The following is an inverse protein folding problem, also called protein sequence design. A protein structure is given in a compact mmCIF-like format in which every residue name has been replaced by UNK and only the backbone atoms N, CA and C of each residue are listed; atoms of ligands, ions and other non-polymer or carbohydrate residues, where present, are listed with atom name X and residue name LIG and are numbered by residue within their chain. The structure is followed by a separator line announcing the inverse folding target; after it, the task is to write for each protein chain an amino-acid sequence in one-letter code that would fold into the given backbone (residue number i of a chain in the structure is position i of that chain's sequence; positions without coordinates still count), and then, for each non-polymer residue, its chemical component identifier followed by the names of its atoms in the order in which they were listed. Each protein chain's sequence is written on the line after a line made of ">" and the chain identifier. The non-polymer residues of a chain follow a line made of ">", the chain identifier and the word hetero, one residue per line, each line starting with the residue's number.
data_IF_275205385579
#
_entry.id   IF_275205385579
#
_cell.length_a   1.000
_cell.length_b   1.000
_cell.length_c   1.000
_cell.angle_alpha   90.00
_cell.angle_beta   90.00
_cell.angle_gamma   90.00
#
_symmetry.space_group_name_H-M   'P 1'
#
loop_
_entity.id
_entity.type
_entity.pdbx_description
1 polymer ?
#
# COMPACT_ATOMS: atom_id res chain seq x y z
N UNK A 1 0.35 -18.29 -7.18
CA UNK A 1 -0.80 -18.67 -6.17
C UNK A 1 -2.16 -17.93 -6.39
N UNK A 2 -2.96 -18.90 -6.04
CA UNK A 2 -4.60 -17.80 -6.31
C UNK A 2 -5.06 -18.53 -5.26
N UNK A 3 -5.71 -17.42 -4.62
CA UNK A 3 -6.61 -17.69 -4.06
C UNK A 3 -7.89 -17.12 -3.91
N UNK A 4 -8.90 -18.27 -3.37
CA UNK A 4 -10.56 -18.20 -3.20
C UNK A 4 -10.99 -17.80 -2.44
N UNK A 5 -11.77 -16.60 -2.48
CA UNK A 5 -12.69 -16.25 -1.71
C UNK A 5 -14.27 -16.60 -1.45
N UNK A 6 -14.37 -17.57 -2.35
CA UNK A 6 -15.53 -18.15 -2.00
C UNK A 6 -17.02 -17.72 -2.88
N UNK A 7 -16.96 -16.08 -3.11
CA UNK A 7 -17.81 -15.52 -3.27
C UNK A 7 -17.28 -14.04 -4.06
N UNK A 8 -17.68 -13.38 -4.85
CA UNK A 8 -17.87 -11.72 -5.20
C UNK A 8 -17.45 -10.90 -3.82
N UNK A 9 -16.13 -10.89 -3.52
CA UNK A 9 -15.46 -9.68 -2.69
C UNK A 9 -15.43 -8.11 -3.24
N UNK A 10 -15.22 -7.32 -2.73
CA UNK A 10 -14.77 -5.96 -3.31
C UNK A 10 -13.18 -5.67 -2.35
N UNK A 11 -12.40 -5.19 -3.19
CA UNK A 11 -11.12 -5.33 -2.78
C UNK A 11 -10.90 -4.11 -3.47
N UNK A 12 -9.70 -3.11 -2.60
CA UNK A 12 -9.04 -1.79 -2.98
C UNK A 12 -7.42 -2.14 -3.03
N UNK A 13 -7.18 -3.28 -2.04
CA UNK A 13 -5.43 -3.62 -1.78
C UNK A 13 -5.35 -4.99 -1.66
N UNK A 14 -4.11 -5.20 -1.73
CA UNK A 14 -3.87 -6.45 -1.45
C UNK A 14 -2.66 -6.36 0.10
N UNK A 15 -2.47 -7.13 1.53
CA UNK A 15 -1.44 -7.11 2.14
C UNK A 15 -0.30 -8.28 1.72
N UNK A 16 0.81 -7.96 2.29
CA UNK A 16 1.83 -9.09 1.43
C UNK A 16 2.74 -8.66 2.71
N UNK A 17 3.23 -10.03 3.22
CA UNK A 17 4.93 -9.90 4.17
C UNK A 17 5.43 -10.99 3.20
N UNK A 18 6.70 -10.73 3.14
CA UNK A 18 7.87 -11.31 2.16
C UNK A 18 8.97 -12.31 3.13
N UNK A 19 9.30 -13.18 2.69
CA UNK A 19 10.15 -14.06 3.54
C UNK A 19 11.74 -12.86 3.76
N UNK A 20 12.33 -13.01 4.43
CA UNK A 20 13.74 -11.63 4.20
C UNK A 20 13.38 -10.14 3.96
N UNK A 21 11.87 -10.18 3.85
CA UNK A 21 11.53 -9.30 3.18
C UNK A 21 12.12 -7.63 4.11
N UNK A 22 13.21 -7.73 4.72
CA UNK A 22 13.98 -6.42 5.16
C UNK A 22 15.55 -6.26 4.83
N UNK A 23 15.62 -7.84 4.05
CA UNK A 23 17.17 -8.14 3.45
C UNK A 23 17.05 -8.00 1.80
N UNK A 24 15.98 -8.09 1.10
CA UNK A 24 15.84 -7.78 -0.39
C UNK A 24 14.63 -7.75 -0.64
N UNK A 25 14.59 -6.99 -1.80
CA UNK A 25 13.12 -6.24 -2.74
C UNK A 25 12.63 -7.72 -3.67
N UNK A 26 11.72 -8.06 -3.20
CA UNK A 26 10.51 -9.26 -3.73
C UNK A 26 9.47 -8.32 -5.19
N UNK A 27 9.49 -8.68 -6.47
CA UNK A 27 8.74 -8.70 -7.54
C UNK A 27 7.76 -9.28 -7.97
N UNK A 28 6.52 -8.76 -8.29
CA UNK A 28 5.31 -9.14 -8.46
C UNK A 28 4.57 -8.98 -9.33
N UNK A 29 3.16 -9.11 -9.78
CA UNK A 29 2.04 -9.00 -10.17
C UNK A 29 0.77 -9.25 -8.98
N UNK A 30 -0.37 -8.58 -8.96
CA UNK A 30 -1.35 -8.83 -8.32
C UNK A 30 -2.02 -9.13 -9.79
N UNK A 31 -3.10 -9.99 -9.86
CA UNK A 31 -3.91 -10.14 -11.16
C UNK A 31 -5.25 -10.93 -9.99
N UNK A 32 -7.07 -10.40 -10.55
CA UNK A 32 -7.90 -10.66 -9.95
C UNK A 32 -9.09 -11.59 -11.20
N UNK A 33 -10.09 -11.85 -10.84
CA UNK A 33 -10.70 -12.87 -11.67
C UNK A 33 -12.03 -12.78 -11.11
N UNK A 34 -13.04 -13.13 -11.48
CA UNK A 34 -14.54 -13.11 -11.33
C UNK A 34 -15.06 -15.03 -11.74
N UNK A 35 -13.76 -15.22 -12.41
CA UNK A 35 -14.37 -16.65 -12.48
C UNK A 35 -13.41 -17.55 -12.76
N UNK A 36 -11.82 -17.28 -12.03
CA UNK A 36 -11.19 -18.03 -12.39
C UNK A 36 -9.84 -18.54 -13.69
N UNK A 37 -10.48 -18.28 -15.05
CA UNK A 37 -10.05 -18.55 -16.33
C UNK A 37 -9.75 -17.18 -16.78
N UNK A 38 -10.13 -16.00 -16.46
CA UNK A 38 -9.62 -14.54 -17.44
C UNK A 38 -9.37 -13.88 -16.29
N UNK A 39 -8.21 -13.22 -16.48
CA UNK A 39 -7.47 -12.30 -15.44
C UNK A 39 -7.09 -10.88 -15.61
N UNK A 40 -7.50 -10.10 -15.17
CA UNK A 40 -7.13 -8.65 -15.11
C UNK A 40 -6.05 -8.06 -13.88
N UNK A 41 -4.70 -7.74 -14.45
CA UNK A 41 -3.62 -6.80 -13.67
C UNK A 41 -4.37 -5.86 -12.79
N UNK A 42 -4.57 -6.03 -11.56
CA UNK A 42 -4.80 -5.01 -10.37
C UNK A 42 -3.40 -4.12 -9.86
N UNK A 43 -2.42 -4.61 -9.96
CA UNK A 43 -1.12 -4.10 -9.28
C UNK A 43 -0.02 -4.92 -10.49
N UNK A 44 0.68 -3.96 -11.19
CA UNK A 44 1.54 -4.40 -12.05
C UNK A 44 2.88 -3.78 -11.78
N UNK A 45 3.90 -4.84 -12.12
CA UNK A 45 5.24 -4.37 -11.66
C UNK A 45 5.55 -3.79 -9.89
N UNK A 46 5.03 -4.84 -9.73
CA UNK A 46 4.73 -3.98 -8.14
C UNK A 46 6.31 -4.74 -7.61
N UNK A 47 6.88 -3.93 -6.35
CA UNK A 47 8.22 -4.40 -5.90
C UNK A 47 7.72 -3.78 -4.30
N UNK A 48 8.00 -5.29 -3.04
CA UNK A 48 8.06 -5.17 -1.87
C UNK A 48 9.49 -3.58 -1.45
N UNK A 49 9.65 -3.34 -0.48
CA UNK A 49 10.18 -2.67 0.19
C UNK A 49 12.02 -2.43 0.19
N UNK A 50 11.88 -4.11 0.83
CA UNK A 50 13.10 -4.31 1.17
C UNK A 50 13.54 -4.15 2.54
N UNK A 51 12.99 -3.42 3.58
CA UNK A 51 12.99 -2.80 4.92
C UNK A 51 11.96 -3.41 5.94
N UNK A 52 11.19 -4.80 5.23
CA UNK A 52 10.20 -4.68 6.45
C UNK A 52 9.88 -5.80 7.13
N UNK A 53 9.63 -6.99 7.87
CA UNK A 53 9.29 -8.54 7.57
C UNK A 53 7.90 -8.44 7.78
N UNK A 54 6.77 -7.24 8.02
CA UNK A 54 5.57 -7.06 8.24
C UNK A 54 4.58 -6.76 7.04
N UNK A 55 3.53 -6.84 6.82
CA UNK A 55 2.97 -6.42 6.29
C UNK A 55 3.14 -5.34 5.42
N UNK A 56 3.20 -5.07 4.23
CA UNK A 56 3.04 -4.49 3.50
C UNK A 56 1.91 -4.13 2.43
N UNK A 57 1.22 -3.10 2.39
CA UNK A 57 0.14 -2.82 1.48
C UNK A 57 0.15 -2.06 0.12
N UNK A 58 -0.83 -2.60 -1.10
CA UNK A 58 -0.41 -2.52 -2.11
C UNK A 58 -2.02 -1.91 -2.66
N UNK A 59 -2.09 -0.60 -2.72
CA UNK A 59 -3.32 -0.39 -3.57
C UNK A 59 -3.71 -0.31 -4.64
N UNK A 60 -4.93 -0.79 -5.12
CA UNK A 60 -5.17 -0.37 -6.29
C UNK A 60 -6.52 0.02 -6.86
N UNK A 61 -7.48 0.29 -7.99
CA UNK A 61 -8.84 0.92 -8.00
C UNK A 61 -9.37 -0.02 -7.38
N UNK A 62 -10.45 -0.01 -6.51
CA UNK A 62 -11.55 -0.96 -6.01
C UNK A 62 -12.16 -1.67 -7.24
N UNK A 63 -11.94 -3.30 -7.17
CA UNK A 63 -12.36 -3.99 -7.66
C UNK A 63 -13.02 -5.27 -7.31
N UNK A 64 -14.09 -5.60 -7.79
CA UNK A 64 -15.46 -6.42 -7.25
C UNK A 64 -14.44 -8.12 -8.39
N UNK A 65 -13.78 -9.18 -7.36
CA UNK A 65 -13.36 -10.65 -7.85
C UNK A 65 -13.85 -11.91 -7.17
N UNK A 66 -13.83 -12.81 -7.09
CA UNK A 66 -13.57 -13.83 -6.10
C UNK A 66 -12.55 -14.61 -6.20
N UNK A 67 -11.38 -14.26 -7.26
CA UNK A 67 -10.25 -14.76 -6.83
C UNK A 67 -9.19 -13.79 -7.26
N UNK A 68 -7.93 -13.62 -6.64
CA UNK A 68 -6.52 -12.95 -6.33
C UNK A 68 -5.94 -14.05 -6.53
N UNK A 69 -4.61 -13.36 -7.55
CA UNK A 69 -3.22 -14.31 -7.78
C UNK A 69 -2.28 -13.53 -7.67
N UNK A 70 -1.41 -13.73 -6.99
CA UNK A 70 -0.17 -13.57 -6.75
C UNK A 70 0.96 -14.47 -7.84
N UNK A 71 1.48 -13.22 -8.90
CA UNK A 71 2.33 -13.99 -9.87
C UNK A 71 3.50 -12.97 -9.36
N UNK A 72 4.46 -13.84 -8.71
CA UNK A 72 5.99 -13.79 -8.24
C UNK A 72 7.18 -13.37 -9.63
N UNK A 73 7.83 -12.54 -9.64
CA UNK A 73 8.75 -12.66 -10.74
C UNK A 73 10.21 -12.12 -10.21
N UNK A 74 10.53 -13.41 -9.14
CA UNK A 74 11.51 -13.01 -8.44
C UNK A 74 12.04 -11.86 -7.11
N UNK A 75 13.41 -12.03 -6.98
CA UNK A 75 13.61 -10.83 -5.46
C UNK A 75 15.00 -10.35 -6.29
N UNK A 76 15.45 -9.49 -5.59
CA UNK A 76 16.75 -8.51 -5.98
C UNK A 76 18.19 -10.43 -5.43
N UNK A 77 17.69 -11.08 -5.02
CA UNK A 77 19.10 -12.07 -5.10
C UNK A 77 18.73 -13.39 -6.25
N UNK A 78 17.51 -13.82 -6.47
CA UNK A 78 17.50 -14.36 -6.87
C UNK A 78 15.90 -15.07 -7.64
N UNK A 79 15.77 -16.21 -8.40
CA UNK A 79 14.45 -16.38 -8.83
C UNK A 79 13.21 -16.34 -8.05
N UNK A 80 13.77 -16.93 -6.83
CA UNK A 80 12.96 -17.59 -5.84
C UNK A 80 11.06 -16.60 -5.36
N UNK A 81 9.92 -16.73 -5.38
CA UNK A 81 9.46 -16.61 -4.54
C UNK A 81 8.96 -16.61 -3.51
N UNK A 82 8.73 -15.81 -2.11
CA UNK A 82 8.49 -16.08 -0.83
C UNK A 82 7.14 -15.74 0.22
N UNK A 83 5.99 -15.35 -0.42
CA UNK A 83 5.67 -14.83 0.23
C UNK A 83 5.13 -15.96 1.70
N UNK A 84 5.23 -14.76 3.02
CA UNK A 84 4.99 -15.34 4.24
C UNK A 84 3.37 -14.93 4.59
N UNK A 85 2.65 -14.13 3.93
CA UNK A 85 1.53 -13.47 4.11
C UNK A 85 0.63 -13.01 3.17
N UNK A 86 -0.43 -13.40 2.78
CA UNK A 86 -1.18 -12.89 1.88
C UNK A 86 -2.64 -12.07 2.48
N UNK A 87 -3.50 -10.87 2.40
CA UNK A 87 -4.47 -10.66 3.00
C UNK A 87 -4.95 -9.89 1.76
N UNK A 88 -6.41 -10.02 1.20
CA UNK A 88 -6.76 -9.19 0.34
C UNK A 88 -7.72 -8.09 1.26
N UNK A 89 -8.08 -6.94 1.15
CA UNK A 89 -8.59 -5.82 2.46
C UNK A 89 -9.73 -5.05 1.02
N UNK A 90 -10.68 -4.09 1.64
CA UNK A 90 -11.55 -3.39 1.08
C UNK A 90 -11.07 -2.10 2.27
N UNK A 91 -10.60 -1.25 2.35
CA UNK A 91 -10.76 0.11 3.61
C UNK A 91 -11.91 0.86 3.62
N UNK A 92 -13.18 0.65 2.71
CA UNK A 92 -14.10 1.56 2.85
C UNK A 92 -14.88 0.70 3.91
N UNK A 93 -14.68 -0.95 4.06
CA UNK A 93 -15.69 -1.86 4.65
C UNK A 93 -14.95 -2.53 5.62
N UNK A 94 -13.85 -2.68 5.40
CA UNK A 94 -12.64 -3.67 6.60
C UNK A 94 -12.12 -2.53 7.07
N UNK A 95 -12.02 -2.75 8.63
CA UNK A 95 -11.12 -1.98 9.54
C UNK A 95 -9.97 -2.45 9.40
N UNK A 96 -9.41 -1.47 8.03
CA UNK A 96 -8.15 -1.01 7.45
C UNK A 96 -8.09 -0.12 9.32
N UNK A 97 -6.93 -0.32 10.17
CA UNK A 97 -7.01 0.35 10.62
C UNK A 97 -5.92 1.77 10.32
N UNK A 98 -6.07 3.03 10.91
CA UNK A 98 -5.38 4.14 10.27
C UNK A 98 -4.25 3.78 10.75
N UNK A 99 -3.57 3.28 11.48
CA UNK A 99 -2.32 2.81 12.05
C UNK A 99 -1.51 1.69 10.90
N UNK A 100 -2.38 1.23 10.00
CA UNK A 100 -1.49 0.42 9.07
C UNK A 100 -1.70 1.63 7.96
N UNK A 101 -0.44 2.51 8.02
CA UNK A 101 0.00 3.44 7.34
C UNK A 101 0.34 2.80 5.98
N UNK A 102 -0.08 3.23 4.72
CA UNK A 102 0.37 3.18 3.21
C UNK A 102 1.60 3.00 2.94
N UNK A 103 2.39 2.44 2.96
CA UNK A 103 3.77 2.35 2.78
C UNK A 103 4.62 3.77 3.70
N UNK A 104 4.63 3.30 4.88
CA UNK A 104 5.44 4.28 6.03
C UNK A 104 7.02 4.66 5.72
N UNK A 105 7.53 3.43 4.82
CA UNK A 105 8.95 3.97 4.66
C UNK A 105 9.38 4.64 3.91
N UNK A 106 8.61 5.41 2.84
CA UNK A 106 8.88 7.34 2.16
C UNK A 106 8.41 8.10 3.08
N UNK A 107 7.58 7.84 4.07
CA UNK A 107 7.52 9.21 4.87
C UNK A 107 8.75 9.47 5.75
N UNK A 108 9.58 10.38 5.52
CA UNK A 108 10.30 11.26 5.42
C UNK A 108 9.62 12.42 6.21
N UNK A 109 9.49 12.60 7.53
CA UNK A 109 9.56 13.95 7.65
C UNK A 109 9.58 15.11 6.75
N UNK A 110 8.94 15.47 6.07
CA UNK A 110 9.18 16.48 5.48
C UNK A 110 9.35 18.46 6.37
N UNK A 111 10.13 18.77 6.80
CA UNK A 111 10.59 19.79 7.39
C UNK A 111 9.64 20.79 6.66
N UNK A 112 8.26 20.80 6.95
CA UNK A 112 7.59 22.43 6.94
C UNK A 112 8.18 23.18 7.54
N UNK A 113 9.57 23.77 6.71
CA UNK A 113 9.77 25.34 7.39
C UNK A 113 8.86 26.41 7.59
N UNK A 114 8.14 26.55 8.19
CA UNK A 114 7.26 27.58 8.10
C UNK A 114 8.06 29.16 8.12
N UNK A 115 8.15 29.70 6.79
CA UNK A 115 8.39 30.74 6.47
C UNK A 115 7.44 31.56 7.02
N UNK A 116 6.92 32.15 8.39
CA UNK A 116 6.52 33.03 8.96
C UNK A 116 6.67 34.50 8.34
N UNK A 117 5.93 35.15 6.97
CA UNK A 117 5.79 36.12 6.91
C UNK A 117 4.59 36.67 8.13
N UNK A 118 5.01 37.09 8.50
CA UNK A 118 4.15 38.08 9.62
C UNK A 118 3.73 38.98 8.91
N UNK A 119 2.29 38.98 8.86
CA UNK A 119 1.64 40.16 8.20
C UNK A 119 1.00 40.99 9.37
N UNK A 120 2.43 41.74 9.41
CA UNK A 120 1.61 43.08 10.36
C UNK A 120 0.26 43.69 10.34
N UNK A 121 -0.88 43.36 10.88
CA UNK A 121 -2.24 44.28 10.56
C UNK A 121 -1.95 45.50 11.18
N UNK A 122 -2.16 46.82 10.72
CA UNK A 122 -1.80 47.60 11.60
C UNK A 122 -3.09 47.91 12.57
N UNK A 123 -3.05 48.16 13.99
CA UNK A 123 -3.96 48.39 14.74
C UNK A 123 -3.25 49.95 15.47
N UNK A 124 -3.98 50.88 14.87
CA UNK A 124 -4.34 52.12 15.28
C UNK A 124 -4.79 52.27 16.44
N UNK A 125 -4.20 52.10 18.20
CA UNK A 125 -4.94 52.68 18.88
C UNK A 125 -3.68 53.64 19.69
N UNK A 126 -3.64 55.05 19.79
CA UNK A 126 -3.14 55.56 21.72
C UNK A 126 -3.28 57.23 21.14
N UNK A 127 -4.37 57.15 22.03
CA UNK A 127 -4.78 58.62 22.44
C UNK A 127 -3.89 58.56 23.94
N UNK A 128 -3.06 59.68 23.85
CA UNK A 128 -2.72 60.38 25.20
C UNK A 128 -1.81 61.29 25.00
N UNK A 129 -2.63 62.87 24.26
CA UNK A 129 -1.65 63.74 25.44
C UNK A 129 -2.62 65.04 25.06
#
# INVERSE_FOLDING_TARGET
>A
MTFDYGQNVTFDAVKLSFHKGDKRTTKFDIETSLDGSTWTKAVTDGESTGKSLNLERFDFPETTARYIRYVGKGNSSSAWNSVTEFVGVNCKTDFCSDQELPRADILKPVLIEATSTMVMAPSACLIMI
#
